data_IF_060624278374
#
_entry.id   IF_060624278374
#
_cell.length_a   1.000
_cell.length_b   1.000
_cell.length_c   1.000
_cell.angle_alpha   90.00
_cell.angle_beta   90.00
_cell.angle_gamma   90.00
#
_symmetry.space_group_name_H-M   'P 1'
#
loop_
_entity.id
_entity.type
_entity.pdbx_description
1 polymer ?
#
# COMPACT_ATOMS: atom_id res chain seq x y z
N UNK A 1 42.09 -5.90 -16.16
CA UNK A 1 41.19 -6.17 -17.56
C UNK A 1 40.83 -7.29 -17.44
N UNK A 2 40.71 -8.47 -16.70
CA UNK A 2 39.82 -9.74 -16.37
C UNK A 2 38.61 -9.82 -15.87
N UNK A 3 38.72 -9.13 -14.62
CA UNK A 3 37.36 -8.63 -14.21
C UNK A 3 36.23 -7.74 -14.97
N UNK A 4 37.07 -6.83 -15.73
CA UNK A 4 36.23 -5.48 -16.43
C UNK A 4 34.88 -5.85 -17.28
N UNK A 5 35.39 -6.80 -17.91
CA UNK A 5 34.58 -7.52 -19.07
C UNK A 5 33.69 -8.00 -18.36
N UNK A 6 33.43 -8.92 -17.42
CA UNK A 6 32.55 -9.82 -16.96
C UNK A 6 31.57 -8.33 -16.60
N UNK A 7 32.29 -8.17 -15.78
CA UNK A 7 31.74 -6.48 -14.67
C UNK A 7 30.33 -5.69 -15.74
N UNK A 8 31.11 -4.95 -16.52
CA UNK A 8 30.16 -4.56 -18.11
C UNK A 8 29.29 -5.30 -18.47
N UNK A 9 29.66 -6.63 -18.79
CA UNK A 9 28.60 -7.62 -19.28
C UNK A 9 27.31 -7.14 -18.56
N UNK A 10 27.49 -7.68 -17.21
CA UNK A 10 26.79 -7.81 -16.03
C UNK A 10 25.61 -6.66 -16.05
N UNK A 11 26.80 -5.44 -15.96
CA UNK A 11 26.15 -4.28 -16.19
C UNK A 11 25.15 -4.07 -17.44
N UNK A 12 25.38 -4.44 -18.65
CA UNK A 12 24.70 -4.20 -19.29
C UNK A 12 23.48 -5.45 -19.51
N UNK A 13 23.65 -6.84 -19.32
CA UNK A 13 22.64 -7.43 -18.97
C UNK A 13 21.47 -6.66 -18.01
N UNK A 14 21.95 -6.21 -16.65
CA UNK A 14 21.13 -5.66 -15.64
C UNK A 14 20.43 -4.13 -16.00
N UNK A 15 21.28 -3.47 -17.01
CA UNK A 15 20.35 -2.44 -17.58
C UNK A 15 19.30 -2.60 -18.84
N UNK A 16 19.45 -3.64 -19.63
CA UNK A 16 18.40 -4.31 -20.52
C UNK A 16 17.71 -5.25 -20.36
N UNK A 17 17.30 -5.44 -18.84
CA UNK A 17 16.44 -6.43 -18.12
C UNK A 17 15.86 -5.38 -17.68
N UNK A 18 16.44 -4.05 -16.80
CA UNK A 18 15.41 -3.07 -16.39
C UNK A 18 14.55 -2.28 -17.00
N UNK A 19 15.22 -1.99 -18.16
CA UNK A 19 14.48 -1.26 -19.28
C UNK A 19 13.74 -2.19 -19.84
N UNK A 20 13.48 -3.45 -20.01
CA UNK A 20 12.71 -4.30 -21.02
C UNK A 20 11.42 -4.23 -21.46
N UNK A 21 10.75 -3.91 -20.34
CA UNK A 21 9.19 -3.73 -20.15
C UNK A 21 8.48 -2.02 -20.75
N UNK A 22 9.61 -1.46 -20.64
CA UNK A 22 9.30 -0.20 -21.14
C UNK A 22 8.53 0.40 -22.21
N UNK A 23 8.74 -0.57 -23.27
CA UNK A 23 7.73 -0.03 -24.67
C UNK A 23 6.20 -0.93 -24.75
N UNK A 24 6.08 -1.05 -23.17
CA UNK A 24 4.89 -1.48 -23.62
C UNK A 24 3.41 -0.52 -23.60
N UNK A 25 3.60 0.32 -23.37
CA UNK A 25 2.89 1.66 -23.83
C UNK A 25 3.04 2.36 -25.04
N UNK A 26 3.67 2.55 -25.59
CA UNK A 26 4.50 2.52 -26.46
C UNK A 26 4.32 2.28 -27.84
N UNK A 27 4.30 0.73 -28.07
CA UNK A 27 3.34 -0.20 -28.54
C UNK A 27 2.11 0.09 -28.68
N UNK A 28 1.41 0.76 -27.60
CA UNK A 28 -0.24 0.69 -27.60
C UNK A 28 -0.41 2.11 -27.83
N UNK A 29 0.26 2.78 -28.61
CA UNK A 29 0.14 4.19 -28.25
C UNK A 29 -1.17 4.46 -27.43
N UNK A 30 -0.35 4.33 -25.84
CA UNK A 30 -1.05 4.74 -24.82
C UNK A 30 -0.06 6.11 -24.35
N UNK A 31 -0.31 7.30 -23.68
CA UNK A 31 0.43 8.35 -23.37
C UNK A 31 0.82 7.94 -21.99
N UNK A 32 2.10 8.00 -21.61
CA UNK A 32 3.04 7.55 -20.15
C UNK A 32 3.87 8.39 -19.83
N UNK A 33 4.64 8.63 -18.91
CA UNK A 33 5.60 9.42 -18.07
C UNK A 33 6.86 8.70 -18.44
N UNK A 34 8.00 9.38 -19.49
CA UNK A 34 8.97 8.58 -19.60
C UNK A 34 9.66 7.98 -18.33
N UNK A 35 9.51 6.78 -18.23
CA UNK A 35 9.96 5.76 -16.97
C UNK A 35 11.83 5.64 -16.68
N UNK A 36 12.15 5.87 -15.93
CA UNK A 36 13.71 5.50 -15.14
C UNK A 36 13.97 4.53 -15.47
N UNK A 37 15.17 3.68 -15.94
CA UNK A 37 15.17 2.10 -15.53
C UNK A 37 15.30 1.75 -14.39
N UNK A 38 15.13 0.37 -14.09
CA UNK A 38 14.24 -0.41 -12.93
C UNK A 38 13.01 0.45 -11.76
N UNK A 39 13.22 1.89 -11.94
CA UNK A 39 12.60 2.14 -11.10
C UNK A 39 11.24 3.02 -11.49
N UNK A 40 10.94 2.51 -12.77
CA UNK A 40 9.76 3.47 -13.38
C UNK A 40 9.01 4.57 -13.51
N UNK A 41 8.08 5.06 -12.95
CA UNK A 41 7.75 6.13 -12.29
C UNK A 41 7.90 6.48 -10.92
N UNK A 42 8.60 5.66 -10.09
CA UNK A 42 8.57 5.82 -8.87
C UNK A 42 9.77 6.48 -8.42
N UNK A 43 10.74 6.79 -9.17
CA UNK A 43 12.14 7.41 -8.89
C UNK A 43 11.80 8.74 -8.34
N UNK A 44 10.96 9.33 -8.56
CA UNK A 44 10.90 11.24 -7.78
C UNK A 44 10.53 10.51 -6.49
N UNK A 45 9.45 9.87 -5.69
CA UNK A 45 9.37 9.34 -4.47
C UNK A 45 10.68 8.20 -3.77
N UNK A 46 11.38 7.66 -4.72
CA UNK A 46 12.28 7.19 -4.01
C UNK A 46 13.74 7.86 -3.58
N UNK A 47 13.64 9.07 -4.12
CA UNK A 47 14.58 10.05 -4.16
C UNK A 47 14.10 11.39 -3.69
N UNK A 48 12.72 11.15 -2.66
CA UNK A 48 12.11 11.92 -1.84
C UNK A 48 11.85 13.47 -2.63
N UNK A 49 11.81 13.29 -3.55
CA UNK A 49 11.43 14.51 -4.01
C UNK A 49 9.47 14.67 -4.60
N UNK A 50 8.78 13.50 -4.34
CA UNK A 50 7.63 13.71 -4.40
C UNK A 50 6.94 12.75 -3.38
N UNK A 51 5.81 12.84 -2.89
CA UNK A 51 5.04 11.33 -2.36
C UNK A 51 4.69 10.38 -3.34
N UNK A 52 4.42 9.19 -2.76
CA UNK A 52 4.20 8.17 -3.55
C UNK A 52 2.95 8.46 -4.10
N UNK A 53 1.93 8.51 -3.94
CA UNK A 53 0.94 8.78 -4.61
C UNK A 53 1.10 10.05 -6.07
N UNK A 54 2.11 11.13 -5.16
CA UNK A 54 2.10 12.18 -6.64
C UNK A 54 3.20 11.25 -7.62
N UNK A 55 3.88 10.61 -7.68
CA UNK A 55 4.67 9.91 -8.19
C UNK A 55 3.98 8.81 -9.41
N UNK A 56 2.90 8.26 -8.64
CA UNK A 56 2.31 7.24 -9.09
C UNK A 56 0.99 7.91 -9.96
N UNK A 57 0.46 8.81 -9.66
CA UNK A 57 -0.46 9.71 -10.64
C UNK A 57 0.21 10.70 -11.47
N UNK A 58 1.14 11.06 -11.60
CA UNK A 58 2.10 11.62 -12.75
C UNK A 58 1.11 12.13 -14.29
N UNK A 59 0.82 10.53 -14.47
CA UNK A 59 0.34 10.49 -15.84
C UNK A 59 -0.93 11.16 -15.99
N UNK A 60 -1.71 11.17 -14.75
CA UNK A 60 -3.16 11.82 -14.81
C UNK A 60 -3.05 13.66 -14.97
N UNK A 61 -1.75 13.83 -14.50
CA UNK A 61 -1.69 15.11 -14.45
C UNK A 61 -1.20 15.82 -15.91
N UNK A 62 -0.46 14.77 -16.63
CA UNK A 62 0.47 15.04 -18.10
C UNK A 62 0.03 14.79 -18.69
N UNK A 63 -1.05 14.15 -19.14
CA UNK A 63 -2.26 13.96 -20.20
C UNK A 63 -3.88 13.69 -19.74
N UNK A 64 -3.95 15.12 -19.38
CA UNK A 64 -5.36 15.35 -19.35
C UNK A 64 -6.30 14.97 -19.82
N UNK A 65 -6.11 15.34 -21.31
CA UNK A 65 -7.25 15.36 -22.43
C UNK A 65 -7.21 14.11 -22.65
N UNK A 66 -5.86 12.79 -22.45
CA UNK A 66 -6.27 11.26 -22.27
C UNK A 66 -7.62 10.43 -21.69
N UNK A 67 -8.02 9.43 -22.17
CA UNK A 67 -8.87 8.88 -21.58
C UNK A 67 -8.51 8.16 -20.41
N UNK A 68 -7.29 7.46 -20.87
CA UNK A 68 -6.26 6.94 -19.38
C UNK A 68 -5.11 7.25 -20.14
N UNK A 69 -4.31 6.66 -19.36
CA UNK A 69 -2.94 6.77 -19.37
C UNK A 69 -1.99 5.47 -18.80
N UNK A 70 -0.60 5.55 -19.07
CA UNK A 70 0.52 4.37 -18.31
C UNK A 70 1.11 4.95 -17.43
N UNK A 71 1.86 4.23 -16.72
CA UNK A 71 2.70 4.20 -15.57
C UNK A 71 3.50 2.66 -15.36
N UNK A 72 4.82 3.08 -15.33
CA UNK A 72 5.43 1.62 -14.58
C UNK A 72 5.67 1.82 -12.81
N UNK A 73 5.32 1.08 -12.08
CA UNK A 73 5.44 0.35 -10.97
C UNK A 73 6.76 -0.06 -11.13
N UNK A 74 7.81 0.28 -10.68
CA UNK A 74 9.34 -0.82 -10.98
C UNK A 74 9.42 -0.97 -12.67
N UNK A 75 9.08 -1.82 -13.21
CA UNK A 75 9.19 -2.92 -14.13
C UNK A 75 7.75 -3.11 -14.64
N UNK A 76 6.36 -3.08 -14.07
CA UNK A 76 5.10 -3.47 -13.99
C UNK A 76 4.41 -1.91 -14.71
N UNK A 77 4.10 -2.74 -15.80
CA UNK A 77 3.13 -1.36 -16.46
C UNK A 77 1.64 -1.39 -15.90
N UNK A 78 1.43 0.16 -15.38
CA UNK A 78 -0.02 -0.19 -15.01
C UNK A 78 -0.78 0.95 -15.63
N UNK A 79 -2.50 0.70 -15.66
CA UNK A 79 -3.41 2.27 -16.52
C UNK A 79 -3.82 2.94 -15.72
N UNK A 80 -3.96 4.49 -15.23
CA UNK A 80 -4.55 5.60 -14.77
C UNK A 80 -5.73 5.72 -15.57
N UNK A 81 -6.51 5.64 -15.10
CA UNK A 81 -7.86 5.81 -15.57
C UNK A 81 -8.61 7.42 -15.57
N UNK A 82 -8.72 8.34 -16.41
CA UNK A 82 -8.67 9.51 -16.42
C UNK A 82 -10.94 9.91 -16.41
N UNK A 83 -10.82 8.61 -17.01
CA UNK A 83 -12.76 8.97 -17.50
C UNK A 83 -13.66 8.12 -16.39
N UNK A 84 -14.66 8.77 -15.87
CA UNK A 84 -15.33 8.30 -14.52
C UNK A 84 -16.54 6.80 -15.37
N UNK A 85 -16.56 7.18 -16.72
CA UNK A 85 -17.57 5.85 -16.80
C UNK A 85 -16.76 4.71 -17.27
N UNK A 86 -15.09 4.84 -17.82
CA UNK A 86 -14.57 3.90 -17.80
C UNK A 86 -14.51 3.06 -16.37
N UNK A 87 -13.87 4.34 -15.27
CA UNK A 87 -14.04 3.41 -13.57
C UNK A 87 -14.95 2.92 -13.27
N UNK A 88 -15.79 3.44 -13.58
CA UNK A 88 -17.37 2.44 -13.07
C UNK A 88 -17.72 0.73 -14.10
N UNK A 89 -17.19 0.88 -15.53
CA UNK A 89 -17.19 0.29 -16.25
C UNK A 89 -16.06 -1.04 -15.15
N UNK A 90 -14.64 -0.40 -15.11
CA UNK A 90 -14.10 -1.59 -14.47
C UNK A 90 -14.32 -2.16 -13.21
N UNK A 91 -14.92 -0.99 -11.88
CA UNK A 91 -14.77 -1.11 -11.01
C UNK A 91 -16.27 -1.80 -10.26
N UNK A 92 -17.23 -1.85 -11.31
CA UNK A 92 -18.91 -2.00 -11.54
C UNK A 92 -19.16 -3.11 -11.97
N UNK A 93 -19.37 -2.72 -13.70
CA UNK A 93 -20.02 -3.48 -14.43
C UNK A 93 -19.30 -4.85 -14.98
N UNK A 94 -18.31 -4.74 -15.03
CA UNK A 94 -17.34 -5.95 -15.48
C UNK A 94 -16.16 -6.21 -14.38
N UNK A 95 -16.64 -6.08 -13.19
CA UNK A 95 -15.79 -6.20 -12.05
C UNK A 95 -15.35 -7.64 -11.59
N UNK A 96 -15.80 -8.52 -12.65
CA UNK A 96 -15.61 -9.92 -12.29
C UNK A 96 -14.29 -10.04 -13.13
N UNK A 97 -13.98 -9.49 -13.82
CA UNK A 97 -12.57 -9.46 -14.70
C UNK A 97 -11.76 -9.02 -14.42
N UNK A 98 -11.62 -8.03 -12.88
CA UNK A 98 -10.68 -7.17 -12.41
C UNK A 98 -11.25 -7.16 -10.54
N UNK A 99 -11.16 -8.19 -10.16
CA UNK A 99 -11.34 -8.74 -8.35
C UNK A 99 -9.92 -8.90 -7.81
N UNK A 100 -8.90 -9.05 -8.59
CA UNK A 100 -7.36 -9.04 -7.60
C UNK A 100 -7.14 -8.00 -8.01
N UNK A 101 -6.47 -7.25 -6.70
CA UNK A 101 -5.08 -6.09 -6.61
C UNK A 101 -4.43 -6.09 -7.21
N UNK A 102 -3.64 -5.03 -7.75
CA UNK A 102 -2.23 -5.30 -8.90
C UNK A 102 -1.07 -6.05 -7.86
N UNK A 103 -1.40 -5.22 -6.36
CA UNK A 103 -0.19 -5.95 -5.46
C UNK A 103 -1.07 -7.08 -4.31
N UNK A 104 0.20 -8.22 -4.60
CA UNK A 104 -0.41 -9.42 -3.66
C UNK A 104 0.54 -9.64 -3.12
N UNK A 105 0.96 -10.63 -2.00
CA UNK A 105 1.31 -10.69 -1.14
C UNK A 105 1.15 -12.52 -1.02
N UNK A 106 2.18 -13.48 -1.86
CA UNK A 106 1.86 -15.02 -1.33
C UNK A 106 1.71 -15.48 0.17
N UNK A 107 1.33 -16.16 0.82
CA UNK A 107 1.25 -16.99 2.25
C UNK A 107 2.72 -17.45 2.45
N UNK A 108 3.41 -17.95 1.24
CA UNK A 108 4.60 -18.66 1.36
C UNK A 108 5.94 -17.60 1.61
N UNK A 109 5.44 -16.27 0.88
CA UNK A 109 6.32 -14.93 1.50
C UNK A 109 6.18 -14.30 2.84
N UNK A 110 4.89 -14.10 3.05
CA UNK A 110 4.47 -13.75 4.38
C UNK A 110 3.06 -14.32 4.87
N UNK A 111 3.03 -15.06 5.59
CA UNK A 111 1.70 -15.57 6.22
C UNK A 111 1.03 -14.62 6.66
N UNK A 112 1.23 -13.36 7.30
CA UNK A 112 0.73 -12.56 7.84
C UNK A 112 -0.26 -11.50 6.65
N UNK A 113 0.47 -10.88 5.92
CA UNK A 113 0.27 -10.06 4.82
C UNK A 113 -0.59 -10.68 3.86
N UNK A 114 0.24 -12.15 3.39
CA UNK A 114 -0.41 -13.24 2.58
C UNK A 114 -2.03 -13.72 2.47
N UNK A 115 -2.01 -13.61 4.29
CA UNK A 115 -3.57 -14.19 4.80
C UNK A 115 -4.55 -13.11 5.20
N UNK A 116 -4.07 -12.08 4.58
CA UNK A 116 -5.19 -10.63 5.32
C UNK A 116 -5.98 -10.40 3.98
N UNK A 117 -6.80 -9.66 4.08
CA UNK A 117 -7.94 -9.53 3.05
C UNK A 117 -7.65 -8.58 1.63
N UNK A 118 -6.49 -7.46 2.27
CA UNK A 118 -6.13 -6.66 0.76
C UNK A 118 -5.26 -7.20 0.43
N UNK A 119 -4.14 -8.46 0.64
CA UNK A 119 -3.26 -8.85 -0.20
C UNK A 119 -4.01 -10.76 -0.85
N UNK A 120 -5.39 -10.56 -0.47
CA UNK A 120 -5.83 -11.72 -1.45
C UNK A 120 -6.37 -12.36 -2.27
N UNK A 121 -6.05 -13.15 -2.89
CA UNK A 121 -6.41 -12.93 -4.60
C UNK A 121 -8.05 -13.83 -4.99
N UNK A 122 -8.77 -13.79 -5.44
CA UNK A 122 -9.57 -14.92 -6.14
C UNK A 122 -10.71 -15.40 -5.16
N UNK A 123 -10.46 -16.87 -5.23
CA UNK A 123 -11.68 -17.12 -3.84
C UNK A 123 -11.79 -16.97 -2.25
N UNK A 124 -10.09 -17.22 -2.47
CA UNK A 124 -9.72 -16.67 -0.81
C UNK A 124 -10.29 -15.67 -0.34
N UNK A 125 -10.08 -14.00 -1.66
CA UNK A 125 -10.73 -12.96 -1.32
C UNK A 125 -12.16 -12.71 -1.13
N UNK A 126 -13.17 -13.26 -2.29
CA UNK A 126 -14.14 -13.39 -1.46
C UNK A 126 -14.74 -14.20 -1.02
N UNK A 127 -14.56 -15.48 -0.47
CA UNK A 127 -14.49 -15.89 0.61
C UNK A 127 -14.65 -14.82 2.22
N UNK A 128 -13.20 -14.40 2.12
CA UNK A 128 -12.79 -13.26 3.02
C UNK A 128 -13.74 -12.34 3.28
N UNK A 129 -13.94 -11.26 2.48
CA UNK A 129 -14.71 -10.57 2.12
C UNK A 129 -16.15 -10.96 2.57
N UNK A 130 -16.95 -11.81 2.30
CA UNK A 130 -18.55 -13.07 2.82
C UNK A 130 -18.22 -12.70 4.48
N UNK A 131 -17.00 -13.02 4.84
CA UNK A 131 -17.41 -13.59 5.67
C UNK A 131 -17.25 -12.28 7.28
N UNK A 132 -16.35 -11.39 6.21
CA UNK A 132 -15.96 -9.86 7.52
C UNK A 132 -17.45 -8.72 6.94
N UNK A 133 -17.88 -8.84 5.92
CA UNK A 133 -19.04 -8.22 5.54
C UNK A 133 -19.98 -7.63 6.89
N UNK A 134 -20.62 -8.55 7.36
CA UNK A 134 -22.19 -8.90 8.14
C UNK A 134 -20.89 -7.93 9.91
N UNK A 135 -20.09 -7.62 9.91
CA UNK A 135 -19.66 -7.09 10.77
C UNK A 135 -19.30 -5.58 10.54
N UNK A 136 -19.89 -4.67 9.37
CA UNK A 136 -19.66 -3.72 8.83
C UNK A 136 -21.46 -3.57 8.77
N UNK A 137 -22.47 -3.97 8.81
CA UNK A 137 -23.65 -3.06 8.24
C UNK A 137 -24.08 -2.40 9.56
N UNK A 138 -24.83 -1.44 8.87
CA UNK A 138 -25.29 -0.22 9.47
C UNK A 138 -25.22 -0.33 11.07
N UNK A 139 -26.14 -1.36 11.17
CA UNK A 139 -26.48 -1.54 12.72
C UNK A 139 -25.10 -1.61 13.59
N UNK A 140 -24.06 -2.37 13.07
CA UNK A 140 -22.61 -2.34 13.72
C UNK A 140 -21.94 -1.08 14.03
N UNK A 141 -22.21 -0.41 12.27
CA UNK A 141 -21.38 0.39 12.30
C UNK A 141 -21.67 1.61 13.58
N UNK A 142 -23.51 1.40 13.70
CA UNK A 142 -23.97 2.75 15.04
C UNK A 142 -23.46 2.27 16.37
N UNK A 143 -23.23 0.93 16.77
CA UNK A 143 -23.00 0.79 17.71
C UNK A 143 -21.17 0.81 18.08
N UNK A 144 -20.75 0.98 17.06
CA UNK A 144 -19.11 1.12 16.82
C UNK A 144 -18.41 2.51 16.94
N UNK A 145 -19.81 3.52 16.59
CA UNK A 145 -19.27 4.89 17.08
C UNK A 145 -19.83 5.31 17.95
N UNK A 146 -20.40 4.94 18.98
CA UNK A 146 -20.57 5.03 20.43
C UNK A 146 -19.74 5.02 21.20
N UNK A 147 -18.43 3.75 20.80
CA UNK A 147 -17.44 3.66 21.09
C UNK A 147 -16.71 4.80 21.19
N UNK A 148 -16.49 4.93 19.56
CA UNK A 148 -15.72 5.81 19.13
C UNK A 148 -15.84 7.45 19.87
N UNK A 149 -17.18 7.28 19.98
CA UNK A 149 -17.21 9.09 20.47
C UNK A 149 -16.75 8.97 22.04
N UNK A 150 -16.88 7.60 22.98
CA UNK A 150 -16.64 7.58 24.02
C UNK A 150 -15.46 7.70 24.14
N UNK A 151 -14.46 6.85 23.99
CA UNK A 151 -12.71 6.98 24.14
C UNK A 151 -12.43 8.33 23.20
N UNK A 152 -13.11 9.06 22.43
CA UNK A 152 -12.54 10.78 21.89
C UNK A 152 -12.71 11.64 22.59
N UNK A 153 -14.15 11.36 23.70
CA UNK A 153 -14.60 12.64 24.27
C UNK A 153 -13.45 12.27 25.69
N UNK A 154 -13.66 11.04 26.28
CA UNK A 154 -12.27 10.59 27.54
C UNK A 154 -11.19 10.98 26.82
N UNK A 155 -10.63 10.72 25.93
CA UNK A 155 -9.47 11.52 25.86
C UNK A 155 -9.29 12.66 25.50
N UNK A 156 -10.02 13.01 24.82
CA UNK A 156 -10.24 15.06 24.98
C UNK A 156 -10.24 15.80 26.64
N UNK A 157 -11.49 14.85 26.91
CA UNK A 157 -11.41 15.85 28.47
C UNK A 157 -9.91 15.49 29.17
N UNK A 158 -9.47 14.15 28.88
CA UNK A 158 -8.14 13.79 30.02
C UNK A 158 -7.30 15.12 29.59
N UNK A 159 -6.84 15.06 27.83
CA UNK A 159 -5.65 16.13 27.59
C UNK A 159 -6.47 17.95 27.88
N UNK A 160 -7.49 18.03 28.17
CA UNK A 160 -8.08 19.57 28.53
C UNK A 160 -7.76 19.38 30.11
N UNK A 161 -7.96 18.56 30.82
CA UNK A 161 -7.26 19.17 32.30
C UNK A 161 -5.99 19.10 32.33
N UNK A 162 -5.04 18.70 31.08
CA UNK A 162 -3.54 19.42 31.75
C UNK A 162 -3.24 20.80 30.89
N UNK A 163 -4.41 21.63 30.81
CA UNK A 163 -4.03 23.15 30.00
C UNK A 163 -3.50 22.93 28.61
N UNK A 164 -2.66 24.03 28.27
CA UNK A 164 -2.21 23.97 27.20
C UNK A 164 -1.25 22.93 26.91
N UNK A 165 -1.38 21.46 25.86
CA UNK A 165 -0.86 20.88 26.13
C UNK A 165 -0.10 21.00 24.01
N UNK A 166 0.75 21.36 23.59
CA UNK A 166 1.38 21.10 22.74
C UNK A 166 1.75 19.30 22.39
N UNK A 167 1.10 19.18 21.13
CA UNK A 167 1.25 17.69 20.82
C UNK A 167 1.50 17.39 19.54
N UNK A 168 2.27 16.52 18.89
CA UNK A 168 2.45 15.91 17.52
C UNK A 168 1.23 15.54 17.01
N UNK A 169 0.08 16.10 16.04
CA UNK A 169 -0.82 15.65 15.75
C UNK A 169 -1.00 13.81 15.60
N UNK A 170 -0.13 13.94 14.79
CA UNK A 170 -0.17 12.26 13.87
C UNK A 170 0.03 11.10 14.92
N UNK A 171 1.05 11.34 15.80
CA UNK A 171 1.22 10.79 17.14
C UNK A 171 -0.36 10.75 18.04
N UNK A 172 -0.51 11.91 18.42
CA UNK A 172 -2.16 11.93 18.94
C UNK A 172 -3.40 10.87 18.51
N UNK A 173 -3.34 11.01 16.71
CA UNK A 173 -4.15 10.38 16.23
C UNK A 173 -3.93 9.09 15.93
N UNK A 174 -2.83 8.54 15.67
CA UNK A 174 -2.54 7.26 16.15
C UNK A 174 -2.87 6.78 17.14
N UNK A 175 -2.23 7.25 18.49
CA UNK A 175 -2.41 6.59 19.53
C UNK A 175 -4.57 6.55 19.64
N UNK A 176 -5.40 7.57 20.00
CA UNK A 176 -7.00 7.46 19.34
C UNK A 176 -7.06 6.49 18.52
N UNK A 177 -6.49 6.09 17.43
CA UNK A 177 -7.27 5.42 16.75
C UNK A 177 -6.47 3.77 16.66
N UNK A 178 -5.40 3.62 17.53
CA UNK A 178 -5.57 2.48 18.35
C UNK A 178 -6.08 1.75 19.46
N UNK A 179 -6.47 2.99 20.11
CA UNK A 179 -7.18 2.76 21.77
C UNK A 179 -8.98 2.73 20.92
N UNK A 180 -9.61 3.06 19.90
CA UNK A 180 -10.42 3.40 19.58
C UNK A 180 -10.88 1.70 18.98
N UNK A 181 -9.56 1.58 18.01
CA UNK A 181 -9.87 -0.47 17.07
C UNK A 181 -9.89 -1.21 17.76
N UNK A 182 -8.75 -1.09 19.25
CA UNK A 182 -8.43 -2.28 20.16
C UNK A 182 -9.53 -2.37 20.72
N UNK A 183 -10.21 -1.65 21.43
CA UNK A 183 -11.83 -1.98 22.02
C UNK A 183 -12.86 -2.71 20.75
N UNK A 184 -12.84 -1.58 19.90
CA UNK A 184 -13.67 -2.15 18.42
C UNK A 184 -13.41 -3.61 18.08
N UNK A 185 -12.14 -4.09 18.05
CA UNK A 185 -11.66 -5.18 17.19
C UNK A 185 -11.72 -6.52 18.41
N UNK A 186 -11.62 -5.93 19.70
CA UNK A 186 -10.64 -6.97 20.51
C UNK A 186 -11.64 -6.85 21.96
N UNK A 187 -12.49 -5.74 22.08
CA UNK A 187 -13.17 -5.87 23.26
C UNK A 187 -12.17 -5.65 24.57
N UNK A 188 -10.34 -4.67 24.51
CA UNK A 188 -9.49 -4.47 25.01
C UNK A 188 -10.04 -2.61 25.15
N UNK A 189 -10.09 -2.82 26.44
CA UNK A 189 -9.84 -1.06 26.49
C UNK A 189 -8.51 -0.92 26.73
N UNK A 190 -7.57 -0.02 25.86
CA UNK A 190 -6.26 0.58 26.13
C UNK A 190 -6.45 2.52 26.32
N UNK A 191 -5.61 2.85 27.23
CA UNK A 191 -5.43 4.28 26.74
C UNK A 191 -3.72 4.70 26.56
N UNK A 192 -3.70 4.54 25.50
CA UNK A 192 -2.29 4.76 24.62
C UNK A 192 -2.02 5.85 24.51
N UNK A 193 -2.87 7.13 24.83
CA UNK A 193 -2.34 8.39 25.20
C UNK A 193 -1.71 9.34 26.03
N UNK A 194 -2.29 8.29 27.27
CA UNK A 194 -1.96 8.81 28.50
C UNK A 194 -0.48 7.46 28.64
N UNK A 195 -0.43 6.45 27.93
CA UNK A 195 0.75 5.34 28.11
C UNK A 195 1.69 5.38 27.22
N UNK A 196 2.42 6.49 27.34
CA UNK A 196 3.69 5.95 25.80
C UNK A 196 4.39 5.07 25.86
N UNK A 197 4.22 3.64 26.70
CA UNK A 197 4.57 2.81 26.85
C UNK A 197 3.52 1.42 26.55
N UNK A 198 2.50 1.90 26.01
CA UNK A 198 1.77 0.73 25.85
C UNK A 198 2.08 -0.19 24.45
N UNK A 199 2.15 -1.23 25.21
CA UNK A 199 2.58 -2.52 24.74
C UNK A 199 1.67 -2.94 23.38
N UNK A 200 0.36 -2.62 22.96
CA UNK A 200 -0.08 -2.52 21.86
C UNK A 200 -0.49 -1.66 21.01
N UNK A 201 -0.02 -0.53 21.33
CA UNK A 201 0.43 0.24 20.44
C UNK A 201 1.67 0.25 19.80
N UNK A 202 2.56 -0.02 20.82
CA UNK A 202 3.71 -0.21 20.17
C UNK A 202 4.66 -1.28 19.69
N UNK A 203 3.52 -2.22 19.52
CA UNK A 203 3.85 -3.75 18.44
C UNK A 203 2.95 -3.61 17.66
N UNK A 204 2.04 -3.29 17.63
CA UNK A 204 1.26 -2.61 16.56
C UNK A 204 1.58 -1.05 15.16
N UNK A 205 2.76 -0.09 15.71
CA UNK A 205 3.63 0.28 15.47
C UNK A 205 4.51 -0.34 14.35
N UNK A 206 5.22 -1.23 15.03
CA UNK A 206 6.11 -2.21 14.64
C UNK A 206 6.09 -2.80 13.30
N UNK A 207 4.54 -3.72 13.46
CA UNK A 207 4.23 -4.19 12.65
C UNK A 207 3.58 -3.30 11.26
N UNK A 208 3.23 -2.39 11.80
CA UNK A 208 3.11 -1.17 10.39
C UNK A 208 4.11 -0.88 9.76
N UNK A 209 5.38 -0.50 10.41
CA UNK A 209 6.50 -0.51 9.43
C UNK A 209 7.21 -1.18 8.72
N UNK A 210 7.62 -0.30 7.34
CA UNK A 210 8.00 -1.63 6.04
C UNK A 210 9.46 -0.69 5.67
N UNK A 211 10.45 -0.38 7.02
CA UNK A 211 11.34 0.03 6.71
C UNK A 211 12.50 -1.05 6.75
N UNK A 212 13.98 -0.60 6.23
CA UNK A 212 14.72 -1.55 5.92
C UNK A 212 14.64 -2.83 5.38
N UNK A 213 15.26 -3.80 6.02
CA UNK A 213 15.27 -4.94 5.26
C UNK A 213 13.64 -5.72 5.07
N UNK A 214 13.01 -5.24 5.86
CA UNK A 214 11.08 -5.89 5.37
C UNK A 214 10.55 -4.79 3.71
N UNK A 215 11.54 -3.71 3.76
CA UNK A 215 11.25 -2.78 2.88
C UNK A 215 11.69 -3.36 1.39
N UNK A 216 12.94 -3.42 1.87
CA UNK A 216 13.49 -4.11 0.40
C UNK A 216 12.91 -5.67 0.18
N UNK A 217 12.43 -6.25 1.11
CA UNK A 217 11.86 -7.94 0.89
C UNK A 217 10.55 -7.42 0.24
N UNK A 218 9.79 -6.40 0.62
CA UNK A 218 8.24 -5.69 -0.03
C UNK A 218 8.91 -5.26 -1.66
N UNK A 219 10.49 -4.38 -1.89
CA UNK A 219 10.86 -4.22 -3.02
C UNK A 219 11.27 -5.65 -4.09
N UNK A 220 11.87 -5.75 -3.52
CA UNK A 220 12.03 -7.53 -4.32
C UNK A 220 10.75 -8.24 -4.79
N UNK A 221 9.69 -8.57 -3.51
CA UNK A 221 8.73 -9.37 -4.37
C UNK A 221 7.54 -8.31 -5.46
N UNK A 222 8.54 -7.50 -5.13
CA UNK A 222 7.53 -6.74 -6.90
C UNK A 222 8.35 -6.59 -8.19
N UNK A 223 9.71 -6.58 -7.75
CA UNK A 223 10.26 -6.31 -9.11
C UNK A 223 10.86 -7.54 -9.68
N UNK A 224 11.39 -8.71 -8.44
CA UNK A 224 11.65 -9.73 -9.10
C UNK A 224 10.29 -11.16 -9.57
N UNK A 225 10.22 -11.78 -10.24
CA UNK A 225 9.50 -12.86 -10.45
C UNK A 225 8.68 -13.97 -9.50
N UNK A 226 7.93 -13.99 -8.44
CA UNK A 226 7.60 -15.05 -7.24
C UNK A 226 8.25 -16.22 -6.79
N UNK A 227 8.51 -16.82 -8.07
CA UNK A 227 9.47 -18.40 -8.32
C UNK A 227 10.87 -18.25 -7.84
N UNK A 228 11.67 -17.04 -8.63
CA UNK A 228 12.38 -16.81 -8.13
C UNK A 228 12.93 -15.79 -6.16
N UNK A 229 12.15 -15.04 -6.20
CA UNK A 229 12.10 -14.63 -4.77
C UNK A 229 11.83 -15.94 -3.90
N UNK A 230 11.24 -17.26 -3.92
CA UNK A 230 11.13 -17.81 -3.02
C UNK A 230 12.18 -18.91 -3.67
N UNK A 231 12.73 -19.13 -3.92
CA UNK A 231 14.06 -19.78 -4.21
C UNK A 231 15.11 -19.55 -3.37
N UNK A 232 14.91 -18.01 -3.64
CA UNK A 232 16.47 -17.46 -2.62
C UNK A 232 15.93 -17.27 -1.42
N UNK A 233 14.90 -17.56 -0.79
CA UNK A 233 14.33 -17.36 0.76
C UNK A 233 14.54 -16.31 1.17
N UNK A 234 14.11 -15.34 0.39
CA UNK A 234 14.15 -14.14 0.74
C UNK A 234 12.37 -13.42 1.07
#
# INVERSE_FOLDING_TARGET
>A
ITLALPALLLFYLFYRWSIATYDYFERRAVPFPKPVPLFGNLWPFLAGKTTGVESASAGYWQFPEARFSGFFNFRRPGYLVHELDLLKRITIKDFDHFVDHSFNVSPEVDPFLGRSLFFSEGLRWRHGRAGLSPAFTGSKMRNMFELLATYSEGAMQKLARRGKVEREAKDLFQRLGNDVMTSISFGIDTDSVQDPDNEFFRNGLRLSITSGIQGLKFFLSTVIPPQVFIFLGL
#
